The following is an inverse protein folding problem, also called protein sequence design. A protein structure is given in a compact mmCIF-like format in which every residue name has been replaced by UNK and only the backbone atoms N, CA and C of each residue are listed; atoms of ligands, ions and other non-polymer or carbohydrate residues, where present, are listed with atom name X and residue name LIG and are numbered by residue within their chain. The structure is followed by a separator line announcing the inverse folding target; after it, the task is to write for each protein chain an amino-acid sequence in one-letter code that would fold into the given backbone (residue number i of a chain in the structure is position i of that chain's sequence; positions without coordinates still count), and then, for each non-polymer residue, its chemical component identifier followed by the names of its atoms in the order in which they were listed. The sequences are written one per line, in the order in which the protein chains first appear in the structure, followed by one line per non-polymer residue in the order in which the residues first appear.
data_IF_531866355884
#
_entry.id   IF_531866355884
#
_cell.length_a   1.000
_cell.length_b   1.000
_cell.length_c   1.000
_cell.angle_alpha   90.00
_cell.angle_beta   90.00
_cell.angle_gamma   90.00
#
_symmetry.space_group_name_H-M   'P 1'
#
loop_
_entity.id
_entity.type
_entity.pdbx_description
1 polymer ?
#
# COMPACT_ATOMS: atom_id res chain seq x y z
N UNK A 1 4.01 -9.22 -9.41
CA UNK A 1 3.28 -8.29 -9.99
C UNK A 1 1.56 -8.43 -9.42
N UNK A 2 1.32 -9.35 -10.03
CA UNK A 2 -0.63 -9.45 -9.77
C UNK A 2 -0.39 -9.38 -8.46
N UNK A 3 0.02 -9.78 -7.51
CA UNK A 3 -0.25 -9.79 -6.07
C UNK A 3 -0.09 -8.72 -5.78
N UNK A 4 0.73 -7.62 -6.39
CA UNK A 4 0.44 -6.15 -5.64
C UNK A 4 -0.63 -5.26 -6.33
N UNK A 5 -0.88 -5.68 -7.38
CA UNK A 5 -2.23 -5.20 -8.13
C UNK A 5 -3.54 -5.83 -7.75
N UNK A 6 -3.21 -6.86 -6.78
CA UNK A 6 -4.82 -7.03 -6.21
C UNK A 6 -4.74 -6.81 -5.05
N UNK A 7 -3.55 -6.46 -4.20
CA UNK A 7 -3.47 -6.15 -3.30
C UNK A 7 -3.96 -4.58 -3.04
N UNK A 8 -3.49 -3.71 -4.60
CA UNK A 8 -4.14 -2.34 -4.92
C UNK A 8 -5.69 -2.52 -5.05
N UNK A 9 -5.89 -3.09 -5.43
CA UNK A 9 -7.41 -3.22 -5.70
C UNK A 9 -8.53 -4.03 -4.39
N UNK A 10 -7.92 -4.28 -3.72
CA UNK A 10 -8.31 -4.65 -2.36
C UNK A 10 -9.06 -3.17 -1.45
N UNK A 11 -7.20 -2.34 -1.63
CA UNK A 11 -7.49 -1.18 -1.24
C UNK A 11 -7.77 0.27 -1.66
N UNK A 12 -8.35 -0.21 -2.75
CA UNK A 12 -8.90 0.67 -3.82
C UNK A 12 -10.77 0.50 -3.17
N UNK A 13 -11.19 -0.25 -3.96
CA UNK A 13 -12.05 -0.78 -3.90
C UNK A 13 -12.87 -1.45 -2.04
N UNK A 14 -11.96 -1.18 -1.60
CA UNK A 14 -12.16 -1.01 -0.32
C UNK A 14 -12.54 0.26 0.58
N UNK A 15 -12.27 1.59 0.00
CA UNK A 15 -12.33 2.31 0.02
C UNK A 15 -13.98 2.84 -0.48
N UNK A 16 -13.86 2.40 -1.89
CA UNK A 16 -15.48 2.82 -2.38
C UNK A 16 -16.68 2.20 -1.47
N UNK A 17 -16.79 0.87 -1.41
CA UNK A 17 -16.86 0.69 -0.32
C UNK A 17 -17.16 0.84 1.04
N UNK A 18 -16.26 0.93 1.90
CA UNK A 18 -16.45 1.71 3.25
C UNK A 18 -17.39 3.49 2.97
N UNK A 19 -16.64 3.91 2.28
CA UNK A 19 -16.79 5.06 2.53
C UNK A 19 -18.07 5.66 1.69
N UNK A 20 -18.99 4.93 1.62
CA UNK A 20 -20.71 4.89 1.32
C UNK A 20 -20.67 5.20 -0.21
N UNK A 21 -19.64 5.00 -1.23
CA UNK A 21 -20.15 5.44 -2.20
C UNK A 21 -21.14 4.87 -3.03
N UNK A 22 -22.44 5.03 -2.68
CA UNK A 22 -23.41 4.35 -3.64
C UNK A 22 -23.96 4.47 -5.01
N UNK A 23 -23.04 4.15 -5.36
CA UNK A 23 -23.76 4.17 -7.21
C UNK A 23 -24.36 2.98 -7.72
N UNK A 24 -24.90 3.13 -8.66
CA UNK A 24 -25.74 2.05 -9.43
C UNK A 24 -25.08 0.87 -10.11
N UNK A 25 -23.25 1.06 -9.57
CA UNK A 25 -22.56 -0.25 -9.68
C UNK A 25 -21.80 -0.30 -8.31
N UNK A 26 -22.29 -0.03 -7.55
CA UNK A 26 -21.97 -0.39 -6.14
C UNK A 26 -21.50 -2.15 -5.72
N UNK A 27 -22.35 -3.44 -6.17
CA UNK A 27 -22.46 -4.13 -6.32
C UNK A 27 -21.05 -4.69 -7.08
N UNK A 28 -20.31 -4.04 -7.89
CA UNK A 28 -19.09 -4.74 -8.24
C UNK A 28 -18.21 -4.10 -7.68
N UNK A 29 -18.23 -2.96 -6.92
CA UNK A 29 -16.93 -2.37 -6.02
C UNK A 29 -16.81 -3.67 -5.04
N UNK A 30 -18.23 -4.19 -4.47
CA UNK A 30 -18.42 -5.32 -3.77
C UNK A 30 -17.54 -6.71 -3.92
N UNK A 31 -17.74 -6.82 -5.53
CA UNK A 31 -17.45 -8.20 -6.10
C UNK A 31 -15.62 -7.87 -6.06
N UNK A 32 -15.56 -7.11 -6.90
CA UNK A 32 -13.76 -7.00 -7.11
C UNK A 32 -13.42 -6.78 -5.43
N UNK A 33 -13.61 -5.67 -4.42
CA UNK A 33 -13.04 -6.16 -3.16
C UNK A 33 -13.12 -7.13 -2.75
N UNK A 34 -14.05 -7.81 -2.56
CA UNK A 34 -13.95 -9.41 -1.95
C UNK A 34 -13.14 -10.26 -2.53
N UNK A 35 -13.08 -10.52 -4.17
CA UNK A 35 -12.22 -11.01 -4.92
C UNK A 35 -11.24 -10.84 -4.82
N UNK A 36 -10.48 -9.60 -5.19
CA UNK A 36 -9.27 -9.27 -4.51
C UNK A 36 -8.62 -9.88 -3.29
N UNK A 37 -9.15 -9.63 -1.94
CA UNK A 37 -9.19 -10.02 -0.65
C UNK A 37 -8.76 -11.66 -0.73
N UNK A 38 -9.64 -12.12 -1.02
CA UNK A 38 -9.26 -13.44 -1.21
C UNK A 38 -8.62 -13.89 -1.88
N UNK A 39 -8.11 -13.51 -3.39
CA UNK A 39 -7.22 -13.49 -4.08
C UNK A 39 -5.85 -13.38 -3.68
N UNK A 40 -5.84 -12.11 -2.97
CA UNK A 40 -4.92 -11.99 -2.24
C UNK A 40 -3.71 -12.93 -0.83
N UNK A 41 -5.05 -13.19 -0.19
CA UNK A 41 -4.94 -14.56 0.84
C UNK A 41 -4.72 -15.32 0.20
N UNK A 42 -4.97 -16.06 -0.70
CA UNK A 42 -5.08 -17.48 -1.39
C UNK A 42 -3.09 -17.10 -2.26
N UNK A 43 -2.96 -16.37 -2.94
CA UNK A 43 -1.85 -15.87 -3.46
C UNK A 43 -1.25 -15.85 -2.57
N UNK A 44 -0.61 -15.43 -1.62
CA UNK A 44 -0.05 -15.36 -0.52
C UNK A 44 0.61 -16.52 0.51
N UNK A 45 -0.55 -17.22 0.13
CA UNK A 45 -0.27 -18.60 1.04
C UNK A 45 0.23 -19.59 0.05
N UNK A 46 0.03 -19.59 -1.36
CA UNK A 46 0.12 -20.54 -2.74
C UNK A 46 1.77 -19.54 -2.97
N UNK A 47 2.47 -19.11 -2.18
CA UNK A 47 4.09 -18.91 -1.93
C UNK A 47 4.90 -19.84 -1.60
N UNK A 48 5.35 -20.39 -2.39
CA UNK A 48 6.55 -22.01 -2.22
C UNK A 48 7.37 -21.13 -1.17
N UNK A 49 7.83 -21.42 -0.31
CA UNK A 49 9.10 -21.24 0.37
C UNK A 49 10.63 -21.88 -0.36
N UNK A 50 10.52 -22.80 -1.09
CA UNK A 50 11.50 -23.83 -1.95
C UNK A 50 11.35 -22.97 -3.03
N UNK A 51 10.72 -22.13 -3.75
CA UNK A 51 10.86 -21.49 -5.26
C UNK A 51 10.93 -20.16 -4.97
N UNK A 52 10.70 -19.76 -3.70
CA UNK A 52 10.89 -18.22 -2.77
C UNK A 52 12.46 -18.09 -2.51
N UNK A 53 13.13 -19.00 -2.57
CA UNK A 53 14.56 -19.51 -1.68
C UNK A 53 15.69 -18.73 -3.21
N UNK A 54 14.93 -19.35 -4.57
CA UNK A 54 15.86 -19.02 -5.14
C UNK A 54 15.90 -17.57 -5.68
N UNK A 55 15.00 -16.54 -4.93
CA UNK A 55 15.06 -15.53 -5.65
C UNK A 55 16.12 -14.65 -4.54
N UNK A 56 16.89 -13.86 -4.51
CA UNK A 56 17.96 -12.58 -3.65
C UNK A 56 18.02 -11.53 -4.21
N UNK A 57 18.33 -10.77 -3.06
CA UNK A 57 18.43 -9.26 -3.39
C UNK A 57 19.84 -9.08 -2.63
N UNK A 58 20.59 -7.84 -3.49
CA UNK A 58 21.56 -7.48 -2.57
C UNK A 58 21.30 -7.14 -1.42
N UNK A 59 22.23 -6.78 -0.63
CA UNK A 59 21.94 -6.60 0.92
C UNK A 59 21.69 -5.14 1.16
N UNK A 60 22.52 -4.01 0.32
CA UNK A 60 22.13 -2.61 0.56
C UNK A 60 20.65 -2.52 -0.28
N UNK A 61 19.96 -2.93 -1.35
CA UNK A 61 18.71 -2.83 -1.64
C UNK A 61 17.71 -3.83 -0.47
N UNK A 62 17.68 -4.66 -0.24
CA UNK A 62 17.11 -5.10 1.01
C UNK A 62 17.19 -4.20 2.25
N UNK A 63 18.28 -3.80 2.59
CA UNK A 63 18.15 -3.11 3.76
C UNK A 63 17.56 -1.43 3.25
N UNK A 64 17.82 -0.73 2.35
CA UNK A 64 16.98 0.06 1.38
C UNK A 64 15.28 -0.10 1.70
N UNK A 65 15.04 -1.07 1.28
CA UNK A 65 13.44 -1.33 0.87
C UNK A 65 13.21 -1.98 2.55
N UNK A 66 13.54 -2.44 3.34
CA UNK A 66 13.45 -2.72 5.11
C UNK A 66 13.06 -1.58 5.74
N UNK A 67 13.92 -0.19 5.62
CA UNK A 67 14.24 1.09 6.60
C UNK A 67 13.06 1.96 5.53
N UNK A 68 12.61 1.67 4.15
CA UNK A 68 11.78 2.50 3.29
C UNK A 68 10.06 1.98 3.92
N UNK A 69 10.29 1.18 4.13
CA UNK A 69 8.79 0.32 4.62
C UNK A 69 8.21 1.05 6.19
N UNK A 70 9.88 0.71 7.04
CA UNK A 70 9.87 1.06 8.35
C UNK A 70 9.31 2.72 8.71
N UNK A 71 10.31 3.55 8.05
CA UNK A 71 9.45 4.96 7.57
C UNK A 71 8.47 5.43 6.86
N UNK A 72 7.78 4.47 6.74
CA UNK A 72 6.56 4.82 5.94
C UNK A 72 5.68 4.59 6.87
N UNK A 73 5.51 3.35 7.99
CA UNK A 73 5.20 3.39 9.02
C UNK A 73 5.00 4.49 9.87
N UNK A 74 6.41 4.65 10.38
CA UNK A 74 6.96 5.37 11.28
C UNK A 74 6.38 6.71 11.48
N UNK A 75 6.12 7.18 10.06
CA UNK A 75 5.47 8.56 9.10
C UNK A 75 3.96 8.52 9.64
N UNK A 76 3.57 7.71 8.65
CA UNK A 76 2.42 7.88 8.47
C UNK A 76 1.39 7.13 9.56
N UNK A 77 1.82 6.19 10.19
CA UNK A 77 0.51 5.98 11.33
C UNK A 77 0.76 6.84 12.51
N UNK A 78 1.41 8.02 12.98
CA UNK A 78 0.93 8.65 13.95
C UNK A 78 0.20 9.86 13.19
N UNK A 79 0.22 10.43 11.91
CA UNK A 79 -0.52 11.30 11.10
C UNK A 79 -1.51 10.78 11.39
N UNK A 80 -1.89 9.29 10.50
CA UNK A 80 -3.41 9.14 10.49
C UNK A 80 -4.18 8.99 12.18
N UNK A 81 -3.44 8.16 13.40
CA UNK A 81 -3.80 8.54 14.61
C UNK A 81 -3.75 9.74 14.90
N UNK A 82 -3.64 10.98 14.72
CA UNK A 82 -3.49 12.12 15.13
C UNK A 82 -4.49 12.75 14.35
N UNK A 83 -4.66 12.48 12.59
CA UNK A 83 -6.21 12.70 12.45
C UNK A 83 -7.61 12.50 12.60
N UNK A 84 -7.03 10.81 13.24
CA UNK A 84 -8.56 10.27 13.73
C UNK A 84 -9.11 10.84 15.69
N UNK A 85 -8.04 10.80 16.00
CA UNK A 85 -8.51 11.21 17.49
C UNK A 85 -9.51 12.40 17.55
N UNK A 86 -9.68 13.36 16.75
CA UNK A 86 -10.95 14.32 16.60
C UNK A 86 -12.49 13.27 16.80
N UNK A 87 -12.25 13.23 15.35
CA UNK A 87 -13.39 11.94 15.21
C UNK A 87 -13.60 11.00 16.20
N UNK A 88 -12.98 10.22 16.45
CA UNK A 88 -13.14 9.81 17.70
C UNK A 88 -13.92 9.89 19.21
N UNK A 89 -13.16 11.70 19.25
CA UNK A 89 -13.55 12.12 20.80
C UNK A 89 -15.25 12.44 20.64
N UNK A 90 -15.20 12.80 19.19
CA UNK A 90 -16.87 13.62 19.05
C UNK A 90 -17.27 11.99 18.48
N UNK A 91 -17.25 10.90 18.46
CA UNK A 91 -18.12 9.76 17.71
C UNK A 91 -18.67 10.14 16.49
N UNK A 92 -17.99 10.73 15.52
CA UNK A 92 -18.20 11.13 14.36
C UNK A 92 -17.71 10.69 12.95
N UNK A 93 -17.18 9.97 12.65
CA UNK A 93 -16.42 9.29 11.49
C UNK A 93 -16.18 10.69 10.21
N UNK A 94 -15.30 11.08 9.77
CA UNK A 94 -15.29 11.87 8.44
C UNK A 94 -15.30 11.41 7.48
N UNK A 95 -15.00 11.90 6.43
CA UNK A 95 -14.91 11.41 5.47
C UNK A 95 -14.21 10.31 4.80
N UNK A 96 -13.44 10.16 5.11
CA UNK A 96 -11.39 9.65 4.98
C UNK A 96 -11.54 8.71 5.79
N UNK A 97 -12.36 8.55 7.14
CA UNK A 97 -12.11 7.17 7.70
C UNK A 97 -12.13 5.46 7.13
N UNK A 98 -12.36 5.81 5.91
CA UNK A 98 -11.54 4.08 5.43
C UNK A 98 -10.47 3.92 5.30
N UNK A 99 -9.87 5.31 5.12
CA UNK A 99 -8.43 5.50 5.22
C UNK A 99 -7.32 4.99 6.02
N UNK A 100 -8.23 5.59 7.01
CA UNK A 100 -7.48 5.03 8.44
C UNK A 100 -7.85 3.55 9.11
N UNK A 101 -8.77 3.00 8.31
CA UNK A 101 -9.27 1.54 8.73
C UNK A 101 -8.41 0.59 8.10
N UNK A 102 -8.32 0.87 6.68
CA UNK A 102 -7.35 0.16 5.98
C UNK A 102 -6.03 0.31 6.40
N UNK A 103 -5.46 1.69 6.27
CA UNK A 103 -3.82 1.63 6.69
C UNK A 103 -3.52 1.12 8.04
N UNK A 104 -4.36 1.81 9.24
CA UNK A 104 -3.66 1.23 10.34
C UNK A 104 -4.36 -0.31 10.79
N UNK A 105 -5.21 -0.47 10.37
CA UNK A 105 -6.08 -2.00 10.28
C UNK A 105 -5.46 -3.10 9.46
N UNK A 106 -4.79 -3.01 8.68
CA UNK A 106 -4.49 -3.93 7.71
C UNK A 106 -2.73 -3.73 7.18
N UNK A 107 -2.67 -2.22 6.32
CA UNK A 107 -1.42 -2.23 5.56
C UNK A 107 0.02 -1.69 6.18
N UNK A 108 -0.28 -0.98 7.05
CA UNK A 108 0.46 -1.40 8.02
C UNK A 108 0.98 -2.48 8.73
N UNK A 109 0.28 -2.75 9.84
CA UNK A 109 0.46 -4.34 10.27
C UNK A 109 0.86 -5.43 9.06
N UNK A 110 0.71 -5.51 7.41
CA UNK A 110 1.27 -6.50 6.64
C UNK A 110 2.51 -5.66 6.21
N UNK A 111 2.82 -4.35 6.29
CA UNK A 111 3.79 -3.83 5.85
C UNK A 111 5.41 -3.86 7.14
N UNK A 112 4.99 -3.94 8.17
CA UNK A 112 5.82 -4.36 9.63
C UNK A 112 5.74 -5.87 9.68
N UNK A 113 4.89 -6.51 9.12
CA UNK A 113 5.32 -7.92 9.09
C UNK A 113 6.32 -8.07 7.69
N UNK A 114 6.24 -7.79 6.67
CA UNK A 114 6.89 -8.01 5.48
C UNK A 114 8.78 -7.45 6.03
N UNK A 115 8.44 -6.42 6.58
CA UNK A 115 10.20 -5.53 7.22
C UNK A 115 10.79 -6.65 7.73
N UNK A 116 9.81 -7.21 8.85
CA UNK A 116 10.62 -8.38 9.94
C UNK A 116 10.88 -9.17 9.03
N UNK A 117 10.28 -10.03 7.95
CA UNK A 117 10.89 -10.75 7.21
C UNK A 117 12.24 -10.46 6.36
N UNK A 118 11.76 -9.16 5.71
CA UNK A 118 13.03 -8.78 5.51
C UNK A 118 14.23 -8.90 6.28
N UNK A 119 13.91 -8.34 7.63
CA UNK A 119 15.52 -8.20 8.61
C UNK A 119 15.86 -9.64 8.89
N UNK A 120 14.75 -10.72 9.28
CA UNK A 120 15.00 -12.16 9.83
C UNK A 120 15.66 -13.05 8.22
N UNK A 121 15.65 -12.17 7.07
CA UNK A 121 16.28 -12.53 5.59
C UNK A 121 15.56 -14.10 5.44
N UNK A 122 14.16 -14.12 5.13
CA UNK A 122 13.47 -15.31 5.11
C UNK A 122 13.05 -14.60 3.81
N UNK A 123 12.88 -15.96 2.68
CA UNK A 123 12.68 -16.13 1.43
C UNK A 123 11.55 -15.46 0.96
N UNK A 124 10.59 -15.75 1.72
CA UNK A 124 9.17 -15.29 1.23
C UNK A 124 8.44 -13.61 1.37
N UNK A 125 10.03 -12.90 2.55
CA UNK A 125 9.68 -11.50 2.36
C UNK A 125 10.12 -10.88 1.46
N UNK A 126 11.36 -11.13 0.68
CA UNK A 126 12.11 -10.74 -0.57
C UNK A 126 11.10 -10.24 -1.72
N UNK A 127 9.97 -11.69 -1.63
CA UNK A 127 8.74 -11.66 -2.95
C UNK A 127 7.79 -10.88 -2.20
N UNK A 128 7.20 -10.99 -1.26
CA UNK A 128 6.53 -10.05 -0.60
C UNK A 128 6.89 -8.39 -0.54
N UNK A 129 8.04 -8.29 -0.30
CA UNK A 129 8.60 -7.22 -0.60
C UNK A 129 8.66 -5.77 -1.94
N UNK A 130 8.60 -7.01 -2.88
CA UNK A 130 7.84 -6.34 -4.48
C UNK A 130 6.80 -6.77 -4.20
N UNK A 131 5.83 -6.80 -3.64
CA UNK A 131 3.96 -7.25 -3.72
C UNK A 131 3.98 -5.70 -2.90
N UNK A 132 4.11 -5.59 -1.81
CA UNK A 132 4.36 -4.23 -1.06
C UNK A 132 4.72 -2.60 -1.90
N UNK A 133 6.24 -2.96 -2.23
CA UNK A 133 6.69 -1.44 -2.91
C UNK A 133 5.74 -1.29 -4.31
N UNK A 134 5.43 -2.53 -5.16
CA UNK A 134 4.35 -2.50 -6.17
C UNK A 134 2.79 -1.82 -5.87
N UNK A 135 2.57 -2.08 -4.65
CA UNK A 135 1.21 -1.71 -4.47
C UNK A 135 1.45 -0.27 -3.89
N UNK A 136 2.42 0.16 -2.77
CA UNK A 136 2.66 1.63 -2.78
C UNK A 136 2.79 2.31 -3.74
N UNK A 137 3.60 1.97 -4.44
CA UNK A 137 3.86 2.69 -5.67
C UNK A 137 2.42 2.99 -6.40
N UNK A 138 1.58 1.86 -6.90
CA UNK A 138 0.40 2.08 -7.71
C UNK A 138 -0.20 3.44 -6.14
N UNK A 139 -0.51 2.86 -5.63
CA UNK A 139 -1.09 3.71 -4.93
C UNK A 139 -0.86 5.27 -4.58
N UNK A 140 0.23 5.69 -4.07
CA UNK A 140 0.79 6.66 -4.36
C UNK A 140 0.90 7.35 -5.67
N UNK A 141 1.11 6.58 -6.39
CA UNK A 141 1.03 7.45 -8.04
C UNK A 141 -0.68 7.70 -8.29
N UNK A 142 -1.51 6.95 -8.02
CA UNK A 142 -2.91 7.47 -7.85
C UNK A 142 -3.12 8.19 -7.22
N UNK A 143 -2.51 8.62 -5.89
CA UNK A 143 -3.27 9.94 -5.31
C UNK A 143 -2.64 11.14 -5.84
N UNK A 144 -1.31 10.84 -5.97
CA UNK A 144 -0.82 12.17 -6.93
C UNK A 144 -1.34 12.36 -7.91
N UNK A 145 -1.85 11.77 -8.88
CA UNK A 145 -2.69 12.27 -10.22
C UNK A 145 -4.26 12.59 -9.24
N UNK A 146 -4.98 12.06 -8.54
CA UNK A 146 -6.14 12.57 -8.30
C UNK A 146 -5.56 14.09 -7.48
N UNK A 147 -4.53 14.46 -7.12
CA UNK A 147 -4.20 15.72 -6.04
C UNK A 147 -3.69 17.04 -7.49
N UNK A 148 -3.33 16.82 -8.76
CA UNK A 148 -3.46 16.62 -9.67
C UNK A 148 -4.14 17.60 -10.26
N UNK A 149 -5.57 16.26 -10.52
CA UNK A 149 -6.68 16.56 -10.92
C UNK A 149 -7.94 17.26 -9.93
N UNK A 150 -7.57 17.69 -9.16
CA UNK A 150 -8.78 18.11 -8.11
C UNK A 150 -8.93 19.28 -8.67
N UNK A 151 -8.23 20.54 -9.38
CA UNK A 151 -8.58 21.83 -9.69
C UNK A 151 -9.59 21.58 -11.02
N UNK A 152 -9.33 20.76 -11.73
CA UNK A 152 -10.39 20.15 -13.15
C UNK A 152 -11.95 19.84 -12.26
N UNK A 153 -11.62 19.60 -11.43
CA UNK A 153 -13.14 18.97 -11.03
C UNK A 153 -13.98 20.28 -9.38
N UNK A 154 -12.92 21.20 -9.44
CA UNK A 154 -13.73 22.09 -8.65
C UNK A 154 -13.04 22.05 -7.27
N UNK A 155 -11.88 21.34 -7.37
CA UNK A 155 -11.42 21.29 -5.64
C UNK A 155 -10.30 22.16 -5.76
N UNK A 156 -9.87 22.75 -4.41
CA UNK A 156 -8.72 23.37 -4.44
C UNK A 156 -7.65 22.76 -4.42
N UNK A 157 -6.40 23.07 -4.91
CA UNK A 157 -5.08 22.87 -5.19
C UNK A 157 -4.86 22.87 -3.57
N UNK A 158 -4.27 21.69 -3.27
CA UNK A 158 -3.23 22.10 -2.04
C UNK A 158 -1.69 21.19 -2.45
N UNK A 159 -1.20 22.76 -2.06
CA UNK A 159 0.71 22.03 -2.68
C UNK A 159 0.85 20.89 -1.47
N UNK A 160 0.85 21.10 -0.11
CA UNK A 160 1.39 20.24 0.83
C UNK A 160 0.91 18.90 0.62
N UNK A 161 -0.37 18.52 0.22
CA UNK A 161 -0.77 16.90 -0.21
C UNK A 161 -0.04 17.10 -1.49
N UNK A 162 -0.34 17.24 -2.42
CA UNK A 162 0.42 17.35 -3.65
C UNK A 162 1.69 16.58 -3.47
N UNK A 163 2.86 17.36 -2.57
CA UNK A 163 4.10 17.03 -2.75
C UNK A 163 4.60 15.89 -1.80
N UNK A 164 3.61 15.69 -1.21
CA UNK A 164 3.34 14.51 -0.04
C UNK A 164 3.44 13.02 -0.90
N UNK A 165 2.39 13.41 -1.72
CA UNK A 165 2.22 12.17 -2.76
C UNK A 165 3.46 12.27 -3.96
N UNK A 166 3.71 12.86 -3.89
CA UNK A 166 4.94 13.36 -5.61
C UNK A 166 5.88 12.49 -4.68
N UNK A 167 6.60 12.92 -3.68
CA UNK A 167 7.40 12.52 -2.94
C UNK A 167 7.50 10.93 -2.44
N UNK A 168 6.52 10.59 -1.99
CA UNK A 168 6.35 8.87 -1.80
C UNK A 168 5.94 8.14 -3.32
N UNK A 169 5.90 8.93 -4.49
CA UNK A 169 5.58 8.01 -5.67
C UNK A 169 7.21 7.84 -6.03
N UNK A 170 7.90 9.04 -6.12
CA UNK A 170 9.01 8.87 -6.26
C UNK A 170 10.68 8.19 -5.81
N UNK A 171 9.97 8.33 -4.40
CA UNK A 171 10.27 7.09 -3.27
C UNK A 171 10.20 6.12 -3.65
N UNK A 172 8.89 5.55 -3.80
CA UNK A 172 8.49 4.07 -4.41
C UNK A 172 8.78 3.57 -5.48
N UNK A 173 9.00 4.61 -6.63
CA UNK A 173 9.93 4.18 -8.16
C UNK A 173 11.09 4.06 -7.46
N UNK A 174 11.89 4.67 -6.37
CA UNK A 174 13.52 4.55 -6.69
C UNK A 174 13.85 3.43 -5.74
N UNK A 175 12.90 2.58 -5.38
CA UNK A 175 13.04 0.87 -4.55
C UNK A 175 12.78 0.36 -5.67
N UNK A 176 11.29 0.37 -6.37
CA UNK A 176 11.11 -0.90 -7.25
C UNK A 176 11.91 -1.07 -8.36
N UNK A 177 12.67 0.13 -9.05
CA UNK A 177 13.19 -0.46 -10.47
C UNK A 177 14.45 -1.04 -9.91
N UNK A 178 15.01 -0.60 -9.21
CA UNK A 178 16.46 -1.62 -8.07
C UNK A 178 15.63 -3.26 -8.25
N UNK A 179 14.62 -3.19 -7.37
CA UNK A 179 14.02 -4.10 -7.11
C UNK A 179 13.79 -5.19 -8.25
N UNK A 180 13.63 -4.69 -9.19
CA UNK A 180 13.01 -5.35 -10.73
C UNK A 180 14.62 -5.66 -11.43
N UNK A 181 15.07 -5.27 -11.47
CA UNK A 181 16.43 -5.02 -12.09
C UNK A 181 18.03 -6.25 -11.51
N UNK A 182 17.37 -5.81 -10.05
CA UNK A 182 18.43 -6.53 -9.31
C UNK A 182 18.07 -8.23 -8.34
N UNK A 183 16.92 -8.81 -8.91
CA UNK A 183 16.14 -9.59 -8.25
C UNK A 183 16.73 -11.07 -9.22
N UNK A 184 17.97 -11.62 -8.17
CA UNK A 184 18.29 -12.24 -9.16
C UNK A 184 17.97 -13.77 -8.69
N UNK A 185 17.67 -14.97 -9.51
CA UNK A 185 17.16 -16.04 -9.62
C UNK A 185 18.84 -16.80 -9.12
N UNK A 186 18.79 -17.27 -8.44
CA UNK A 186 20.08 -18.06 -7.69
C UNK A 186 19.83 -19.36 -8.98
#
# INVERSE_FOLDING_TARGET
MMLGLTWYFFYAFGLYTMQGQYTSIYFVYLAIFGVAFYGFLFGTCSIDPLEAERYQLPEGLRKAIFLYLLAMIGVLYPVWILRMLPDVARHIPCSTYGVFILDLGFIFPAMGWIAYMLWKRKPRGTILAGVAIFKIFALCLSWALAEISNPFVGNAFVMETALISFTLTLSSLACIIPYFMKLKKK
#
